data_IF_922343209986
#
_entry.id   IF_922343209986
#
_cell.length_a   1.000
_cell.length_b   1.000
_cell.length_c   1.000
_cell.angle_alpha   90.00
_cell.angle_beta   90.00
_cell.angle_gamma   90.00
#
_symmetry.space_group_name_H-M   'P 1'
#
loop_
_entity.id
_entity.type
_entity.pdbx_description
1 polymer ?
#
# COMPACT_ATOMS: atom_id res chain seq x y z
N UNK A 1 -0.36 -6.83 2.14
CA UNK A 1 1.04 -7.42 2.95
C UNK A 1 1.48 -6.23 3.28
N UNK A 2 2.25 -5.29 2.12
CA UNK A 2 2.75 -4.13 2.32
C UNK A 2 2.06 -2.71 3.47
N UNK A 3 0.71 -2.46 3.83
CA UNK A 3 0.73 -1.96 4.87
C UNK A 3 0.81 -2.15 5.98
N UNK A 4 0.46 -3.93 6.20
CA UNK A 4 0.86 -4.68 7.36
C UNK A 4 2.43 -4.28 7.70
N UNK A 5 3.30 -4.54 7.05
CA UNK A 5 4.73 -4.99 7.20
C UNK A 5 5.02 -2.90 7.73
N UNK A 6 4.23 -1.50 7.07
CA UNK A 6 4.30 -0.59 8.16
C UNK A 6 4.49 -0.51 9.20
N UNK A 7 3.32 -0.88 9.53
CA UNK A 7 2.55 -1.63 11.49
C UNK A 7 4.12 -2.08 12.23
N UNK A 8 4.21 -3.31 11.31
CA UNK A 8 5.22 -4.11 12.04
C UNK A 8 6.35 -3.31 12.34
N UNK A 9 7.11 -2.32 11.28
CA UNK A 9 8.22 -1.52 11.35
C UNK A 9 7.84 -0.78 12.03
N UNK A 10 6.92 0.47 12.41
CA UNK A 10 6.59 1.25 13.68
C UNK A 10 6.51 0.74 15.00
N UNK A 11 5.84 -0.34 14.98
CA UNK A 11 5.81 -1.02 16.50
C UNK A 11 7.23 -1.37 17.02
N UNK A 12 8.34 -2.01 15.88
CA UNK A 12 9.36 -2.41 16.07
C UNK A 12 10.57 -1.25 16.43
N UNK A 13 10.25 0.33 15.90
CA UNK A 13 10.93 1.62 16.04
C UNK A 13 10.33 1.78 17.58
N UNK A 14 9.44 1.69 17.73
CA UNK A 14 9.02 2.42 19.33
C UNK A 14 9.61 1.51 20.63
N UNK A 15 9.70 0.06 20.09
CA UNK A 15 10.40 -0.66 21.25
C UNK A 15 11.69 -0.51 21.37
N UNK A 16 12.37 -0.91 20.17
CA UNK A 16 14.01 -0.61 20.03
C UNK A 16 14.57 0.51 20.66
N UNK A 17 13.75 1.96 20.49
CA UNK A 17 14.27 2.98 21.57
C UNK A 17 14.24 2.72 23.03
N UNK A 18 13.06 2.10 23.15
CA UNK A 18 12.83 1.88 24.59
C UNK A 18 13.96 0.95 25.55
N UNK A 19 13.83 -0.06 24.65
CA UNK A 19 14.57 -1.17 25.67
C UNK A 19 15.98 -1.77 24.90
N UNK A 20 16.46 -1.33 23.86
CA UNK A 20 17.49 -1.50 23.09
C UNK A 20 17.76 -2.90 22.85
N UNK A 21 17.25 -3.64 22.68
CA UNK A 21 17.21 -5.17 22.37
C UNK A 21 17.06 -5.75 21.17
N UNK A 22 17.43 -6.45 20.90
CA UNK A 22 17.25 -7.29 19.38
C UNK A 22 16.08 -7.50 18.60
N UNK A 23 15.46 -7.77 17.36
CA UNK A 23 14.44 -7.41 16.88
C UNK A 23 13.59 -8.68 17.17
N UNK A 24 14.41 -9.25 17.33
CA UNK A 24 13.92 -10.97 17.44
C UNK A 24 13.11 -11.12 18.98
N UNK A 25 13.74 -10.66 20.22
CA UNK A 25 13.30 -10.93 21.42
C UNK A 25 11.31 -9.79 21.34
N UNK A 26 11.51 -9.47 20.19
CA UNK A 26 10.32 -8.34 20.55
C UNK A 26 8.94 -9.21 19.37
N UNK A 27 9.83 -9.73 18.66
CA UNK A 27 8.77 -10.26 17.80
C UNK A 27 7.25 -10.81 18.09
N UNK A 28 7.45 -11.62 19.41
CA UNK A 28 6.16 -12.00 19.58
C UNK A 28 4.94 -11.15 20.15
N UNK A 29 5.49 -10.05 21.10
CA UNK A 29 5.18 -8.72 21.54
C UNK A 29 4.71 -8.28 20.46
N UNK A 30 5.23 -7.49 18.86
CA UNK A 30 4.67 -6.97 18.13
C UNK A 30 3.90 -8.00 17.32
N UNK A 31 3.67 -9.15 17.33
CA UNK A 31 2.74 -10.00 16.90
C UNK A 31 1.40 -9.71 17.44
N UNK A 32 1.64 -10.13 18.82
CA UNK A 32 0.27 -9.69 19.81
C UNK A 32 -0.22 -8.25 19.38
N UNK A 33 0.57 -7.24 19.40
CA UNK A 33 0.16 -5.84 19.47
C UNK A 33 -0.72 -5.79 18.71
N UNK A 34 0.11 -6.06 16.79
CA UNK A 34 -0.31 -6.01 15.56
C UNK A 34 -2.49 -6.79 15.49
N UNK A 35 -2.36 -8.12 16.19
CA UNK A 35 -3.27 -8.98 15.74
C UNK A 35 -4.57 -8.35 16.65
N UNK A 36 -4.35 -7.40 18.13
CA UNK A 36 -5.18 -6.86 19.22
C UNK A 36 -5.20 -5.96 19.09
N UNK A 37 -4.75 -5.00 18.18
CA UNK A 37 -5.32 -3.54 17.64
C UNK A 37 -6.45 -3.10 16.63
N UNK A 38 -7.30 -2.65 17.38
CA UNK A 38 -9.02 -2.32 16.45
C UNK A 38 -8.89 -1.67 14.73
N UNK A 39 -8.76 -2.88 14.59
CA UNK A 39 -8.96 -2.15 12.78
C UNK A 39 -10.44 -0.67 12.61
N UNK A 40 -10.32 -0.29 11.53
CA UNK A 40 -11.50 0.51 10.76
C UNK A 40 -13.09 0.46 11.20
N UNK A 41 -12.87 -1.21 11.17
CA UNK A 41 -14.06 -1.87 11.40
C UNK A 41 -14.44 -1.42 12.81
N UNK A 42 -13.92 -1.39 14.20
CA UNK A 42 -13.88 -1.57 15.40
C UNK A 42 -13.71 -2.94 16.00
N UNK A 43 -13.18 -4.07 14.75
CA UNK A 43 -12.86 -5.41 15.89
C UNK A 43 -11.37 -5.50 15.33
N UNK A 44 -10.68 -6.00 15.99
CA UNK A 44 -9.77 -6.43 15.94
C UNK A 44 -9.42 -8.19 14.42
N UNK A 45 -8.04 -7.86 14.24
CA UNK A 45 -7.56 -8.80 13.51
C UNK A 45 -7.72 -10.44 14.27
N UNK A 46 -7.57 -10.62 15.35
CA UNK A 46 -7.79 -11.84 16.23
C UNK A 46 -9.68 -12.07 15.99
N UNK A 47 -10.12 -11.12 16.39
CA UNK A 47 -11.62 -10.99 16.24
C UNK A 47 -12.41 -11.69 15.04
N UNK A 48 -11.45 -11.08 14.16
CA UNK A 48 -11.80 -11.42 12.38
C UNK A 48 -12.11 -12.91 12.04
N UNK A 49 -10.33 -13.05 12.87
CA UNK A 49 -9.50 -14.81 12.46
C UNK A 49 -10.67 -15.59 13.28
N UNK A 50 -10.94 -15.50 14.45
CA UNK A 50 -11.11 -16.69 15.41
C UNK A 50 -12.64 -16.69 15.48
N UNK A 51 -13.03 -15.76 15.59
CA UNK A 51 -14.54 -14.98 15.66
C UNK A 51 -14.69 -15.16 17.27
N UNK A 52 -13.66 -14.48 17.95
CA UNK A 52 -14.44 -14.83 19.80
C UNK A 52 -13.28 -13.78 19.90
N UNK A 53 -13.64 -12.71 21.13
CA UNK A 53 -13.25 -12.31 21.77
C UNK A 53 -11.43 -12.74 22.68
N UNK A 54 -10.83 -11.55 22.50
CA UNK A 54 -9.26 -12.12 23.09
C UNK A 54 -9.58 -11.45 24.58
N UNK A 55 -9.83 -12.86 25.44
CA UNK A 55 -9.77 -12.22 26.92
C UNK A 55 -8.50 -12.22 27.56
N UNK A 56 -7.86 -10.85 27.72
CA UNK A 56 -6.84 -10.98 28.45
C UNK A 56 -6.63 -10.14 29.95
N UNK A 57 -6.43 -9.65 31.02
CA UNK A 57 -6.44 -8.86 31.81
C UNK A 57 -6.03 -7.60 31.21
N UNK A 58 -5.44 -7.63 30.33
CA UNK A 58 -5.41 -5.61 29.81
C UNK A 58 -6.54 -4.78 29.43
N UNK A 59 -7.93 -5.93 29.34
CA UNK A 59 -9.18 -5.03 28.51
C UNK A 59 -9.77 -4.03 29.23
N UNK A 60 -8.81 -4.19 30.38
CA UNK A 60 -9.45 -2.48 31.08
C UNK A 60 -8.18 -1.48 30.75
N UNK A 61 -7.07 -1.36 30.40
CA UNK A 61 -6.23 -0.51 29.68
C UNK A 61 -6.25 -0.21 28.63
N UNK A 62 -7.09 -0.99 27.95
CA UNK A 62 -6.80 -0.22 26.23
C UNK A 62 -8.11 0.23 25.95
N UNK A 63 -9.43 0.52 26.56
CA UNK A 63 -10.31 1.66 26.57
C UNK A 63 -9.92 2.83 26.75
N UNK A 64 -9.14 3.37 27.55
CA UNK A 64 -8.06 4.63 27.71
C UNK A 64 -7.18 4.98 26.80
N UNK A 65 -6.59 3.57 25.83
CA UNK A 65 -6.04 4.04 24.57
C UNK A 65 -6.95 4.06 22.94
N UNK A 66 -7.63 3.78 23.16
CA UNK A 66 -8.60 3.88 21.89
C UNK A 66 -9.31 5.20 22.02
N UNK A 67 -9.67 5.79 22.97
CA UNK A 67 -10.30 7.05 22.87
C UNK A 67 -9.01 8.10 22.60
N UNK A 68 -7.94 7.56 22.98
CA UNK A 68 -6.88 8.85 22.58
C UNK A 68 -6.09 8.51 21.44
N UNK A 69 -6.35 7.23 20.64
CA UNK A 69 -6.53 7.37 19.10
C UNK A 69 -7.13 7.53 18.21
N UNK A 70 -8.67 7.59 18.36
CA UNK A 70 -10.10 7.90 18.00
C UNK A 70 -9.65 9.14 17.88
N UNK A 71 -9.52 9.95 18.58
CA UNK A 71 -9.27 11.79 18.94
C UNK A 71 -7.85 11.96 17.68
N UNK A 72 -6.78 11.02 17.63
CA UNK A 72 -5.80 11.67 16.43
C UNK A 72 -6.01 10.99 15.31
N UNK A 73 -7.50 10.46 14.80
CA UNK A 73 -7.63 10.15 14.04
C UNK A 73 -8.45 10.82 13.01
N UNK A 74 -9.38 11.97 13.85
CA UNK A 74 -10.49 12.98 13.15
C UNK A 74 -9.11 13.96 12.95
N UNK A 75 -8.35 14.00 13.52
CA UNK A 75 -7.27 15.17 13.08
C UNK A 75 -6.65 15.20 11.85
N UNK A 76 -6.53 13.82 10.92
CA UNK A 76 -6.31 13.73 10.24
C UNK A 76 -6.70 13.84 9.01
N UNK A 77 -7.95 13.95 9.03
CA UNK A 77 -8.73 14.33 7.76
C UNK A 77 -8.34 15.91 7.32
N UNK A 78 -7.18 16.10 6.92
CA UNK A 78 -6.74 17.15 5.92
C UNK A 78 -6.39 17.13 4.90
N UNK A 79 -7.29 17.16 4.08
CA UNK A 79 -6.88 18.01 2.72
C UNK A 79 -5.41 17.21 2.07
N UNK A 80 -5.66 15.97 1.15
CA UNK A 80 -4.82 15.38 0.05
C UNK A 80 -5.61 16.05 -1.31
N UNK A 81 -5.53 17.18 -1.85
CA UNK A 81 -6.06 16.89 -3.29
C UNK A 81 -6.09 15.39 -4.02
N UNK A 82 -7.30 15.34 -4.35
CA UNK A 82 -7.06 14.03 -5.09
C UNK A 82 -6.31 13.98 -6.25
N UNK A 83 -5.18 13.81 -6.74
CA UNK A 83 -4.53 13.73 -7.36
C UNK A 83 -5.08 13.35 -8.22
N UNK A 84 -4.95 13.70 -9.70
CA UNK A 84 -5.41 13.21 -10.91
C UNK A 84 -5.13 12.19 -11.17
N UNK A 85 -6.04 11.16 -11.32
CA UNK A 85 -5.82 9.47 -11.49
C UNK A 85 -5.41 9.70 -12.99
N UNK A 86 -4.39 9.21 -12.92
CA UNK A 86 -3.95 8.98 -14.92
C UNK A 86 -4.63 7.67 -14.83
N UNK A 87 -5.51 8.39 -16.27
CA UNK A 87 -6.63 7.48 -17.31
C UNK A 87 -5.56 7.62 -18.39
N UNK A 88 -5.63 6.09 -18.97
CA UNK A 88 -5.35 5.65 -20.03
C UNK A 88 -5.91 5.39 -21.39
N UNK A 89 -5.85 6.18 -22.66
CA UNK A 89 -7.45 5.20 -23.37
C UNK A 89 -6.51 4.39 -24.33
N UNK A 90 -7.33 3.17 -24.93
CA UNK A 90 -6.89 2.54 -26.08
C UNK A 90 -6.20 3.13 -27.38
N UNK A 91 -4.65 3.36 -27.92
CA UNK A 91 -4.47 3.95 -28.69
C UNK A 91 -3.28 4.82 -27.99
N UNK A 92 -3.64 5.13 -27.28
CA UNK A 92 -2.48 6.23 -26.14
C UNK A 92 -1.05 5.63 -26.62
N UNK A 93 0.16 6.95 -26.62
CA UNK A 93 1.40 6.72 -26.72
C UNK A 93 1.94 6.45 -25.06
N UNK A 94 2.79 5.85 -24.73
CA UNK A 94 3.03 5.56 -23.39
C UNK A 94 4.73 5.16 -23.48
N UNK A 95 5.23 5.41 -22.24
CA UNK A 95 6.02 4.97 -21.75
C UNK A 95 6.25 4.18 -20.28
N UNK A 96 7.10 3.07 -19.99
CA UNK A 96 7.00 2.87 -18.53
C UNK A 96 8.14 3.53 -18.01
N UNK A 97 8.12 3.63 -16.88
CA UNK A 97 9.16 4.38 -16.14
C UNK A 97 9.25 3.57 -14.46
N UNK A 98 9.26 2.12 -15.04
CA UNK A 98 9.54 1.11 -13.93
C UNK A 98 11.30 1.28 -13.32
N UNK A 99 11.42 1.56 -12.49
CA UNK A 99 12.71 1.94 -12.41
C UNK A 99 13.86 0.41 -11.83
N UNK A 100 13.05 -0.64 -12.00
CA UNK A 100 13.82 -1.34 -12.41
C UNK A 100 14.29 -2.40 -13.65
N UNK A 101 13.49 -1.90 -14.34
CA UNK A 101 13.50 -1.71 -15.88
C UNK A 101 14.38 -0.64 -16.34
N UNK A 102 15.36 -0.63 -17.05
CA UNK A 102 16.48 0.50 -17.49
C UNK A 102 15.54 0.49 -19.65
N UNK A 103 14.06 0.68 -18.89
CA UNK A 103 13.16 0.83 -21.04
C UNK A 103 13.15 2.31 -20.83
N UNK A 104 13.49 2.49 -22.50
CA UNK A 104 13.25 3.82 -23.07
C UNK A 104 12.18 4.01 -24.09
N UNK A 105 11.96 2.30 -24.42
CA UNK A 105 11.04 1.87 -25.54
C UNK A 105 9.51 3.03 -25.48
N UNK A 106 8.81 2.80 -26.64
CA UNK A 106 7.25 3.41 -26.37
C UNK A 106 6.46 2.24 -26.98
N UNK A 107 5.46 2.52 -26.41
CA UNK A 107 4.86 1.39 -26.47
C UNK A 107 2.62 2.09 -26.65
N UNK A 108 2.55 1.19 -27.41
CA UNK A 108 0.70 1.51 -27.84
C UNK A 108 -0.58 1.06 -26.25
N UNK A 109 -0.74 1.52 -26.03
CA UNK A 109 -2.27 1.02 -24.85
C UNK A 109 -3.03 0.01 -26.37
N UNK A 110 -3.02 -1.09 -25.85
CA UNK A 110 -4.20 -2.32 -26.74
C UNK A 110 -5.34 -2.39 -25.71
N UNK A 111 -5.21 -2.34 -24.42
CA UNK A 111 -5.71 -2.99 -23.42
C UNK A 111 -6.04 -2.10 -22.20
N UNK A 112 -7.14 -1.77 -21.41
CA UNK A 112 -7.35 -1.13 -20.63
C UNK A 112 -7.71 -1.85 -19.53
N UNK A 113 -7.49 -1.58 -18.18
CA UNK A 113 -7.87 -2.64 -16.84
C UNK A 113 -8.00 -1.60 -15.80
N UNK A 114 -8.60 -1.78 -14.86
CA UNK A 114 -8.85 -1.16 -13.70
C UNK A 114 -7.81 -0.30 -13.14
N UNK A 115 -6.63 -1.12 -13.32
CA UNK A 115 -5.50 -0.40 -12.35
C UNK A 115 -3.96 -0.94 -12.98
N UNK A 116 -4.57 -1.98 -14.61
CA UNK A 116 -2.77 -1.90 -15.85
C UNK A 116 -3.37 -1.99 -16.90
N UNK A 117 -3.16 -2.01 -18.12
CA UNK A 117 -3.06 -1.51 -18.87
C UNK A 117 -1.84 -2.65 -19.97
N UNK A 118 -2.65 -2.61 -21.12
CA UNK A 118 -1.50 -3.75 -21.65
C UNK A 118 -0.94 -2.82 -22.77
N UNK A 119 0.59 -3.12 -23.38
CA UNK A 119 1.60 -2.41 -23.70
C UNK A 119 1.84 -2.95 -24.60
N UNK A 120 2.07 -2.47 -25.96
CA UNK A 120 2.47 -3.55 -27.19
C UNK A 120 3.64 -2.56 -27.42
N UNK A 121 4.56 -3.01 -28.19
CA UNK A 121 5.92 -2.17 -28.69
C UNK A 121 5.35 -1.05 -29.78
N UNK A 122 5.46 0.09 -29.66
CA UNK A 122 5.42 0.76 -30.85
C UNK A 122 6.44 0.57 -32.13
N UNK A 123 6.23 0.56 -32.85
CA UNK A 123 6.67 -0.20 -34.58
C UNK A 123 6.74 -1.80 -34.61
N UNK A 124 6.12 -2.52 -33.61
CA UNK A 124 6.17 -3.88 -33.44
C UNK A 124 4.83 -4.49 -32.89
N UNK A 125 4.16 -4.73 -34.28
CA UNK A 125 2.77 -5.40 -33.89
C UNK A 125 2.73 -6.83 -33.93
N UNK A 126 4.07 -7.43 -33.65
CA UNK A 126 3.85 -8.98 -33.44
C UNK A 126 4.48 -9.18 -32.10
N UNK A 127 5.02 -8.13 -31.46
CA UNK A 127 5.66 -7.81 -30.10
C UNK A 127 4.42 -8.03 -28.81
N UNK A 128 5.09 -9.34 -27.99
CA UNK A 128 4.40 -9.59 -26.85
C UNK A 128 3.41 -8.46 -26.23
N UNK A 129 1.67 -8.40 -26.00
CA UNK A 129 1.89 -7.28 -24.99
C UNK A 129 2.40 -7.59 -23.74
N UNK A 130 2.23 -6.56 -23.15
CA UNK A 130 3.26 -6.63 -21.87
C UNK A 130 1.87 -5.51 -20.79
N UNK A 131 1.26 -6.51 -19.60
CA UNK A 131 0.62 -6.13 -18.45
C UNK A 131 1.66 -5.15 -17.25
N UNK A 132 1.05 -3.98 -17.84
CA UNK A 132 1.93 -2.60 -16.45
C UNK A 132 1.08 -2.39 -16.12
N UNK A 133 0.97 -1.54 -14.39
CA UNK A 133 0.30 -1.38 -13.09
C UNK A 133 0.34 0.19 -14.17
N UNK A 134 -0.61 0.78 -14.08
CA UNK A 134 -0.78 2.39 -14.41
C UNK A 134 0.07 3.15 -13.71
N UNK A 135 0.66 3.17 -11.95
CA UNK A 135 1.85 3.49 -11.28
C UNK A 135 3.14 3.43 -12.04
N UNK A 136 3.57 2.72 -12.82
CA UNK A 136 4.55 2.67 -13.61
C UNK A 136 4.63 3.08 -15.03
N UNK A 137 3.53 3.78 -15.26
CA UNK A 137 3.41 4.63 -16.60
C UNK A 137 3.48 5.88 -16.72
N UNK A 138 4.21 6.70 -17.92
CA UNK A 138 3.74 7.84 -17.93
C UNK A 138 3.45 8.25 -19.75
N UNK A 139 2.60 9.30 -20.04
CA UNK A 139 2.03 9.73 -21.19
C UNK A 139 3.73 9.71 -22.20
N UNK A 140 4.23 9.68 -23.36
CA UNK A 140 4.98 9.78 -24.10
C UNK A 140 4.58 10.61 -25.01
N UNK A 141 5.46 11.87 -24.73
CA UNK A 141 4.99 13.21 -25.64
C UNK A 141 5.46 12.64 -26.12
N UNK A 142 4.20 13.52 -27.78
CA UNK A 142 4.87 13.47 -29.25
C UNK A 142 5.98 13.78 -29.71
N UNK A 143 6.77 12.88 -30.93
CA UNK A 143 7.89 13.15 -31.31
C UNK A 143 7.72 14.94 -31.49
N UNK A 144 8.67 15.37 -31.38
CA UNK A 144 8.80 16.41 -31.67
C UNK A 144 9.15 16.15 -33.45
N UNK A 145 8.46 16.32 -34.40
CA UNK A 145 8.88 17.15 -35.56
C UNK A 145 9.76 17.58 -36.04
#
# INVERSE_FOLDING_TARGET
>A
AERCIGSVKAKFSTMSRAEKREWSVHLAYVNRCVNLVPLDNGLTAFETFFQRPYNSILDRKFAAVDDLVMKKTMDLEDKKPQGHLKSFSVGSWVRRCNPAVKDKARYKVVEVHKRSVGLQLDGDPDSPVVLEHVRNIVAANAPSS
#
